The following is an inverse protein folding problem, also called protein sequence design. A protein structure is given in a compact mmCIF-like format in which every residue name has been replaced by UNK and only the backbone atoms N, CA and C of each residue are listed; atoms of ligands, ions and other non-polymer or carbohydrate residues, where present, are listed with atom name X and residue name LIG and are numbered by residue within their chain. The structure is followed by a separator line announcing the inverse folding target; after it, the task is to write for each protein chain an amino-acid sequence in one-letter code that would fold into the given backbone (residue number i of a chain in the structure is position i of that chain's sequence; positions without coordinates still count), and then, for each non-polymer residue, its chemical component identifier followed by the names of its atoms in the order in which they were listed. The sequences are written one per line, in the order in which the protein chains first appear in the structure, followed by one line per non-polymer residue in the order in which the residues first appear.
data_IF_881124287924
#
_entry.id   IF_881124287924
#
_cell.length_a   1.000
_cell.length_b   1.000
_cell.length_c   1.000
_cell.angle_alpha   90.00
_cell.angle_beta   90.00
_cell.angle_gamma   90.00
#
_symmetry.space_group_name_H-M   'P 1'
#
loop_
_entity.id
_entity.type
_entity.pdbx_description
1 polymer ?
#
# COMPACT_ATOMS: atom_id res chain seq x y z
N UNK A 1 15.00 -8.28 -27.07
CA UNK A 1 14.21 -7.60 -26.79
C UNK A 1 13.61 -7.96 -25.19
N UNK A 2 14.09 -7.71 -24.55
CA UNK A 2 13.07 -7.63 -23.01
C UNK A 2 11.78 -7.62 -23.21
N UNK A 3 11.34 -8.83 -22.54
CA UNK A 3 9.52 -8.35 -22.62
C UNK A 3 9.29 -7.12 -21.66
N UNK A 4 7.90 -6.89 -22.34
CA UNK A 4 7.34 -5.57 -21.46
C UNK A 4 6.74 -6.53 -20.42
N UNK A 5 7.45 -6.37 -19.40
CA UNK A 5 6.76 -7.15 -18.30
C UNK A 5 5.82 -6.04 -17.62
N UNK A 6 4.53 -6.29 -17.68
CA UNK A 6 3.26 -6.17 -16.64
C UNK A 6 3.85 -4.88 -15.41
N UNK A 7 3.15 -3.82 -15.81
CA UNK A 7 3.16 -2.73 -15.50
C UNK A 7 2.12 -3.16 -13.95
N UNK A 8 2.73 -2.91 -12.83
CA UNK A 8 2.06 -3.86 -11.61
C UNK A 8 0.72 -3.13 -11.33
N UNK A 9 -0.28 -3.97 -10.92
CA UNK A 9 -2.01 -2.96 -10.68
C UNK A 9 -1.72 -2.08 -9.58
N UNK A 10 -1.60 -0.74 -10.18
CA UNK A 10 -1.85 0.87 -9.63
C UNK A 10 -2.18 0.54 -8.14
N UNK A 11 -3.28 -0.29 -8.12
CA UNK A 11 -4.18 -0.86 -7.06
C UNK A 11 -3.56 -1.34 -5.66
N UNK A 12 -2.52 -2.11 -6.20
CA UNK A 12 -1.60 -3.15 -5.71
C UNK A 12 -0.39 -2.90 -4.77
N UNK A 13 0.23 -1.77 -5.12
CA UNK A 13 1.62 -1.23 -4.78
C UNK A 13 1.14 -1.31 -2.82
N UNK A 14 1.68 -2.03 -2.34
CA UNK A 14 2.02 -1.91 -1.16
C UNK A 14 3.01 -0.94 -0.43
N UNK A 15 3.44 -0.49 0.78
CA UNK A 15 4.77 0.32 0.66
C UNK A 15 5.69 -0.75 0.91
N UNK A 16 5.49 -2.07 1.77
CA UNK A 16 6.76 -3.35 1.26
C UNK A 16 7.27 -3.48 -0.14
N UNK A 17 5.92 -3.63 -0.78
CA UNK A 17 6.12 -4.38 -2.57
C UNK A 17 6.87 -3.15 -3.04
N UNK A 18 6.40 -2.01 -3.13
CA UNK A 18 7.33 -0.43 -3.43
C UNK A 18 8.59 -0.87 -3.26
N UNK A 19 9.13 -1.03 -2.20
CA UNK A 19 10.37 -0.86 -1.30
C UNK A 19 11.28 -2.09 -1.77
N UNK A 20 10.44 -3.16 -2.18
CA UNK A 20 11.13 -4.35 -2.69
C UNK A 20 11.53 -4.50 -4.46
N UNK A 21 10.74 -3.53 -4.97
CA UNK A 21 10.42 -3.51 -6.31
C UNK A 21 11.83 -2.46 -6.72
N UNK A 22 11.89 -1.56 -5.89
CA UNK A 22 13.01 -0.35 -6.15
C UNK A 22 14.24 -1.07 -6.20
N UNK A 23 14.29 -1.75 -4.89
CA UNK A 23 15.76 -2.48 -4.37
C UNK A 23 15.81 -3.13 -5.67
N UNK A 24 14.95 -4.22 -6.33
CA UNK A 24 15.41 -5.00 -7.31
C UNK A 24 15.22 -4.38 -8.85
N UNK A 25 15.38 -3.15 -8.85
CA UNK A 25 14.87 -2.71 -10.07
C UNK A 25 13.67 -2.62 -10.88
N UNK A 26 12.90 -3.23 -10.82
CA UNK A 26 12.25 -3.45 -11.09
C UNK A 26 11.14 -1.99 -11.24
N UNK A 27 10.62 -1.40 -10.19
CA UNK A 27 10.38 -0.25 -10.27
C UNK A 27 11.16 1.43 -9.96
N UNK A 28 11.44 2.02 -10.84
CA UNK A 28 11.71 3.38 -10.58
C UNK A 28 10.84 4.73 -9.27
N UNK A 29 11.49 5.22 -8.33
CA UNK A 29 11.52 5.99 -7.69
C UNK A 29 10.21 6.90 -8.02
N UNK A 30 10.92 7.79 -9.16
CA UNK A 30 10.05 8.42 -9.59
C UNK A 30 9.00 8.03 -10.67
N UNK A 31 8.78 6.54 -10.81
CA UNK A 31 7.54 6.21 -11.50
C UNK A 31 6.99 5.46 -10.44
N UNK A 32 7.14 5.42 -9.34
CA UNK A 32 6.17 5.39 -7.86
C UNK A 32 5.58 6.44 -7.52
N UNK A 33 6.21 7.50 -7.60
CA UNK A 33 6.17 9.25 -7.59
C UNK A 33 4.80 9.20 -7.88
N UNK A 34 4.79 9.13 -9.82
CA UNK A 34 3.95 9.55 -10.56
C UNK A 34 2.93 8.91 -10.02
N UNK A 35 3.02 7.06 -9.98
CA UNK A 35 1.74 6.72 -9.58
C UNK A 35 1.18 7.08 -8.18
N UNK A 36 1.81 7.53 -7.46
CA UNK A 36 1.02 7.90 -5.71
C UNK A 36 0.15 9.08 -6.31
N UNK A 37 1.38 10.05 -6.91
CA UNK A 37 0.13 11.36 -7.51
C UNK A 37 -1.17 11.19 -8.43
N UNK A 38 -1.38 10.39 -9.45
CA UNK A 38 -2.00 9.37 -10.03
C UNK A 38 -3.55 9.00 -9.06
N UNK A 39 -3.08 8.52 -7.92
CA UNK A 39 -3.91 7.64 -6.92
C UNK A 39 -5.43 8.93 -6.84
N UNK A 40 -6.77 8.64 -7.35
CA UNK A 40 -7.75 9.67 -6.61
C UNK A 40 -8.03 10.04 -5.27
N UNK A 41 -8.37 10.99 -4.64
CA UNK A 41 -8.70 11.19 -3.57
C UNK A 41 -9.96 10.69 -3.17
N UNK A 42 -9.87 9.78 -1.77
CA UNK A 42 -10.87 8.95 -1.39
C UNK A 42 -11.19 9.66 -0.16
N UNK A 43 -10.68 10.70 0.31
CA UNK A 43 -10.89 10.78 1.89
C UNK A 43 -12.73 11.16 1.79
N UNK A 44 -13.22 11.77 0.54
CA UNK A 44 -14.82 11.93 0.55
C UNK A 44 -15.50 10.72 0.29
N UNK A 45 -14.86 9.60 -0.03
CA UNK A 45 -15.37 7.83 0.02
C UNK A 45 -15.28 7.27 1.29
N UNK A 46 -14.54 7.81 2.04
CA UNK A 46 -14.69 6.89 3.41
C UNK A 46 -15.16 6.75 4.19
N UNK A 47 -15.61 5.36 4.55
CA UNK A 47 -17.00 4.76 5.40
C UNK A 47 -16.49 4.94 7.04
N UNK A 48 -16.57 5.53 7.98
CA UNK A 48 -16.39 5.07 9.12
C UNK A 48 -16.62 3.88 9.46
N UNK A 49 -15.34 2.92 9.93
CA UNK A 49 -15.12 1.55 10.44
C UNK A 49 -15.57 1.92 11.86
N UNK A 50 -16.59 1.40 12.50
CA UNK A 50 -16.35 1.29 14.19
C UNK A 50 -15.87 0.18 14.44
N UNK A 51 -14.46 -0.26 14.82
CA UNK A 51 -14.33 -1.59 15.61
C UNK A 51 -14.60 -1.71 16.83
N UNK A 52 -15.22 -2.78 17.58
CA UNK A 52 -15.58 -3.12 18.90
C UNK A 52 -13.82 -3.79 19.00
N UNK A 53 -13.13 -3.46 20.01
CA UNK A 53 -12.41 -4.49 20.93
C UNK A 53 -12.69 -5.71 21.62
N UNK A 54 -13.25 -6.81 21.48
CA UNK A 54 -13.57 -7.69 21.98
C UNK A 54 -12.21 -8.21 23.01
N UNK A 55 -12.32 -7.57 24.01
CA UNK A 55 -10.89 -8.83 24.98
C UNK A 55 -11.88 -9.57 25.61
N UNK A 56 -12.04 -10.74 25.08
CA UNK A 56 -11.90 -11.86 25.50
C UNK A 56 -10.69 -12.61 25.58
N UNK A 57 -10.51 -12.83 27.19
CA UNK A 57 -8.97 -13.00 27.34
C UNK A 57 -7.79 -12.21 27.13
N UNK A 58 -7.12 -11.80 28.64
CA UNK A 58 -5.73 -11.17 29.20
C UNK A 58 -5.02 -11.49 28.18
N UNK A 59 -3.90 -10.49 27.29
CA UNK A 59 -3.58 -10.12 28.09
C UNK A 59 -2.93 -8.10 27.20
N UNK A 60 -3.54 -7.33 27.89
CA UNK A 60 -3.50 -5.41 27.69
C UNK A 60 -2.16 -5.58 28.03
N UNK A 61 -1.52 -4.24 27.55
CA UNK A 61 -0.34 -3.87 27.54
C UNK A 61 -0.07 -3.56 29.10
N UNK A 62 1.03 -3.87 29.63
CA UNK A 62 1.56 -3.64 30.85
C UNK A 62 1.74 -1.92 30.79
N UNK A 63 1.73 -0.62 31.50
CA UNK A 63 2.14 0.56 31.59
C UNK A 63 3.26 0.98 32.32
#
# INVERSE_FOLDING_TARGET
MADKQHDPPVRQLDRRVVERYVKKGILDEKEYHRILKALPDLAEKATRIETEFQTEGEIGPAR
#
